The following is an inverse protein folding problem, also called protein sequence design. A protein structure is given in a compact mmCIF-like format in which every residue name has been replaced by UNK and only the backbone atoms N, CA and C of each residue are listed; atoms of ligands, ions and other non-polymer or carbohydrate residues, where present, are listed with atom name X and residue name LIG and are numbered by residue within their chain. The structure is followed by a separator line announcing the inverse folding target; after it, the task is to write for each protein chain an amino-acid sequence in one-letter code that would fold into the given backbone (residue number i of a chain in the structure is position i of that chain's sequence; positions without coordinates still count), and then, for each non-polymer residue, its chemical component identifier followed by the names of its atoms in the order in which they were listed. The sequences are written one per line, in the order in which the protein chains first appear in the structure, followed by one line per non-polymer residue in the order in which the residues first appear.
data_IF_736176174775
#
_entry.id   IF_736176174775
#
_cell.length_a   1.000
_cell.length_b   1.000
_cell.length_c   1.000
_cell.angle_alpha   90.00
_cell.angle_beta   90.00
_cell.angle_gamma   90.00
#
_symmetry.space_group_name_H-M   'P 1'
#
loop_
_entity.id
_entity.type
_entity.pdbx_description
1 polymer ?
#
# COMPACT_ATOMS: atom_id res chain seq x y z
N UNK A 1 3.58 -19.26 -5.79
CA UNK A 1 3.10 -18.06 -5.81
C UNK A 1 3.05 -16.34 -6.08
N UNK A 2 2.93 -15.96 -7.09
CA UNK A 2 3.71 -14.40 -7.32
C UNK A 2 2.42 -13.44 -6.06
N UNK A 3 3.24 -12.94 -5.12
CA UNK A 3 2.90 -12.34 -4.42
C UNK A 3 1.63 -10.82 -5.56
N UNK A 4 0.84 -10.47 -4.54
CA UNK A 4 0.07 -9.49 -5.03
C UNK A 4 0.00 -8.14 -4.49
N UNK A 5 0.12 -6.70 -4.74
CA UNK A 5 -0.32 -5.92 -4.11
C UNK A 5 -1.67 -5.81 -3.57
N UNK A 6 -1.54 -5.60 -2.11
CA UNK A 6 -3.26 -5.65 -1.40
C UNK A 6 -3.77 -4.18 -1.43
N UNK A 7 -2.78 -3.24 -2.21
CA UNK A 7 -3.47 -1.98 -2.75
C UNK A 7 -3.47 -1.84 -4.27
N UNK A 8 -4.45 -0.82 -4.50
CA UNK A 8 -4.64 -0.33 -6.09
C UNK A 8 -4.14 0.76 -5.86
N UNK A 9 -3.46 1.25 -6.46
CA UNK A 9 -3.12 2.81 -6.92
C UNK A 9 -2.95 3.31 -8.21
N UNK A 10 -2.85 4.38 -8.41
CA UNK A 10 -3.01 5.53 -9.70
C UNK A 10 -1.55 5.12 -10.51
N UNK A 11 -1.13 5.23 -12.09
CA UNK A 11 -0.41 5.17 -12.75
C UNK A 11 0.14 3.53 -12.41
N UNK A 12 -0.61 2.44 -12.28
CA UNK A 12 -0.04 1.03 -11.94
C UNK A 12 0.68 0.22 -12.86
N UNK A 13 1.51 -0.40 -12.81
CA UNK A 13 2.53 -1.39 -13.41
C UNK A 13 2.06 -2.84 -13.67
N UNK A 14 0.73 -3.23 -12.69
CA UNK A 14 0.58 -4.74 -12.39
C UNK A 14 0.59 -5.11 -13.50
N UNK A 15 0.02 -4.68 -14.80
CA UNK A 15 -0.11 -5.03 -16.04
C UNK A 15 1.50 -5.35 -17.06
N UNK A 16 2.18 -4.30 -16.63
CA UNK A 16 3.33 -4.52 -17.41
C UNK A 16 5.03 -5.42 -16.72
N UNK A 17 4.45 -6.00 -15.32
CA UNK A 17 5.04 -6.57 -15.10
C UNK A 17 5.75 -7.91 -15.63
N UNK A 18 4.83 -8.47 -16.44
CA UNK A 18 5.16 -9.39 -17.57
C UNK A 18 6.31 -9.05 -18.60
N UNK A 19 6.27 -7.79 -18.83
CA UNK A 19 7.20 -7.10 -19.94
C UNK A 19 8.24 -6.41 -18.92
N UNK A 20 8.34 -6.12 -18.16
CA UNK A 20 9.52 -5.31 -17.52
C UNK A 20 10.52 -6.47 -16.54
N UNK A 21 9.88 -7.58 -15.71
CA UNK A 21 10.33 -8.78 -15.09
C UNK A 21 11.63 -9.37 -16.03
N UNK A 22 11.21 -9.88 -17.06
CA UNK A 22 12.64 -10.45 -18.19
C UNK A 22 13.62 -9.27 -18.26
N UNK A 23 13.35 -7.76 -18.28
CA UNK A 23 14.57 -7.05 -18.29
C UNK A 23 15.50 -6.88 -17.52
N UNK A 24 14.82 -7.24 -16.28
CA UNK A 24 15.86 -7.26 -15.11
C UNK A 24 17.02 -7.78 -15.10
N UNK A 25 18.17 -7.26 -14.83
CA UNK A 25 19.71 -7.69 -14.89
C UNK A 25 19.49 -8.62 -13.38
N UNK A 26 20.50 -9.12 -13.20
CA UNK A 26 20.57 -10.25 -12.07
C UNK A 26 21.08 -9.18 -11.07
N UNK A 27 20.75 -9.42 -9.67
CA UNK A 27 20.80 -8.43 -8.58
C UNK A 27 20.77 -8.89 -7.34
N UNK A 28 21.47 -8.26 -6.72
CA UNK A 28 21.13 -9.02 -5.60
C UNK A 28 20.77 -7.58 -4.42
N UNK A 29 20.43 -6.04 -4.44
CA UNK A 29 19.78 -5.26 -3.79
C UNK A 29 18.74 -5.26 -5.44
N UNK A 30 17.50 -4.59 -4.70
CA UNK A 30 16.52 -3.98 -5.71
C UNK A 30 16.29 -2.81 -4.95
N UNK A 31 16.13 -1.50 -5.85
CA UNK A 31 15.59 -0.13 -5.17
C UNK A 31 14.08 0.16 -5.94
N UNK A 32 13.25 0.46 -5.33
CA UNK A 32 11.76 1.01 -5.86
C UNK A 32 11.54 2.40 -5.47
N UNK A 33 12.21 3.24 -5.94
CA UNK A 33 12.28 4.89 -5.65
C UNK A 33 10.86 5.38 -5.26
N UNK A 34 9.97 5.05 -6.32
CA UNK A 34 8.54 5.64 -7.04
C UNK A 34 7.57 3.93 -6.72
N UNK A 35 7.71 3.69 -5.37
CA UNK A 35 7.03 2.09 -4.91
C UNK A 35 5.51 2.17 -5.62
N UNK A 36 4.78 3.77 -4.92
CA UNK A 36 2.96 3.27 -5.49
C UNK A 36 2.67 2.12 -4.32
N UNK A 37 2.12 1.11 -5.48
CA UNK A 37 1.60 0.03 -4.76
C UNK A 37 2.30 -1.38 -4.71
N UNK A 38 3.82 -1.44 -4.86
CA UNK A 38 4.66 -2.08 -4.88
C UNK A 38 4.58 -3.52 -5.70
N UNK A 39 4.01 -3.12 -6.86
CA UNK A 39 3.35 -4.34 -8.04
C UNK A 39 4.63 -4.66 -8.55
N UNK A 40 6.19 -3.84 -8.44
CA UNK A 40 7.05 -4.54 -9.72
C UNK A 40 7.61 -5.61 -8.60
N UNK A 41 8.12 -4.94 -6.93
CA UNK A 41 8.68 -5.76 -5.75
C UNK A 41 8.05 -6.62 -5.59
N UNK A 42 6.61 -7.21 -5.58
CA UNK A 42 6.04 -8.52 -5.01
C UNK A 42 5.63 -8.95 -6.50
N UNK A 43 5.53 -8.64 -8.08
CA UNK A 43 5.65 -9.52 -8.62
C UNK A 43 6.90 -10.12 -9.06
N UNK A 44 8.28 -9.90 -8.90
CA UNK A 44 9.52 -10.20 -8.90
C UNK A 44 10.06 -11.02 -8.29
N UNK A 45 11.16 -12.15 -8.13
CA UNK A 45 11.31 -13.00 -7.72
C UNK A 45 12.29 -12.23 -5.92
N UNK A 46 12.15 -12.39 -4.70
CA UNK A 46 13.10 -11.91 -3.78
C UNK A 46 14.68 -11.68 -3.76
N UNK A 47 14.78 -10.52 -3.43
CA UNK A 47 16.60 -9.91 -3.50
C UNK A 47 17.18 -9.97 -2.41
N UNK A 48 18.58 -10.33 -2.29
CA UNK A 48 19.06 -10.51 -0.71
C UNK A 48 18.60 -8.76 -0.34
N UNK A 49 18.78 -7.94 -0.45
CA UNK A 49 18.00 -6.06 -0.22
C UNK A 49 16.96 -6.01 -1.27
N UNK A 50 15.73 -5.56 -0.36
CA UNK A 50 14.90 -4.49 -1.34
C UNK A 50 14.62 -2.79 -0.52
N UNK A 51 14.73 -1.93 -0.80
CA UNK A 51 14.23 -0.83 -0.90
C UNK A 51 13.14 -0.25 -1.06
N UNK A 52 12.00 0.43 -0.97
CA UNK A 52 10.58 0.60 -1.46
C UNK A 52 10.94 2.09 -1.04
N UNK A 53 10.69 3.00 -1.57
CA UNK A 53 10.22 4.56 -0.94
C UNK A 53 9.21 5.00 -1.91
N UNK A 54 8.68 6.07 -1.47
CA UNK A 54 7.51 6.52 -2.30
C UNK A 54 7.81 7.93 -1.76
N UNK A 55 7.33 8.87 -2.10
CA UNK A 55 7.27 10.73 -1.47
C UNK A 55 5.84 10.59 -0.73
N UNK A 56 5.24 9.50 -1.45
CA UNK A 56 3.48 9.89 -0.16
C UNK A 56 4.08 9.46 1.06
N UNK A 57 3.69 10.11 1.83
CA UNK A 57 3.75 9.83 3.40
C UNK A 57 2.69 8.76 3.94
N UNK A 58 1.37 8.57 3.40
CA UNK A 58 0.69 7.95 4.25
C UNK A 58 0.78 6.57 3.31
N UNK A 59 0.98 6.52 2.22
CA UNK A 59 1.45 5.18 1.60
C UNK A 59 2.67 4.40 2.17
N UNK A 60 3.92 5.64 2.49
CA UNK A 60 4.53 4.91 3.69
C UNK A 60 4.50 4.58 5.02
N UNK A 61 3.94 5.17 5.51
CA UNK A 61 3.19 4.81 6.61
C UNK A 61 2.31 3.43 6.72
N UNK A 62 1.88 2.99 5.53
CA UNK A 62 0.62 1.74 5.20
C UNK A 62 2.11 1.02 5.04
N UNK A 63 2.73 1.04 4.10
CA UNK A 63 3.50 -0.13 4.12
C UNK A 63 4.78 -0.62 5.53
N UNK A 64 4.88 0.87 5.99
CA UNK A 64 5.78 0.54 7.30
C UNK A 64 4.77 -0.23 8.28
N UNK A 65 3.35 -0.39 8.60
CA UNK A 65 2.35 -0.82 9.41
C UNK A 65 2.65 -2.03 8.82
N UNK A 66 2.29 -2.55 7.54
CA UNK A 66 2.59 -3.67 7.01
C UNK A 66 3.59 -4.43 7.11
N UNK A 67 4.88 -3.94 6.85
CA UNK A 67 6.07 -4.57 7.28
C UNK A 67 6.02 -5.17 8.81
N UNK A 68 5.82 -4.08 9.57
CA UNK A 68 5.73 -4.14 11.58
C UNK A 68 4.78 -4.73 11.98
N UNK A 69 3.89 -4.11 12.15
CA UNK A 69 2.48 -4.76 12.44
C UNK A 69 1.10 -5.38 11.73
N UNK A 70 1.18 -6.33 11.05
CA UNK A 70 0.64 -6.55 9.92
C UNK A 70 -0.74 -7.07 10.63
N UNK A 71 -0.78 -8.17 12.03
CA UNK A 71 -1.61 -8.52 12.64
C UNK A 71 -2.72 -7.26 13.32
N UNK A 72 -1.61 -6.43 13.74
CA UNK A 72 -2.70 -5.33 14.39
C UNK A 72 -3.52 -4.57 13.43
N UNK A 73 -3.09 -4.31 11.91
CA UNK A 73 -3.49 -3.89 10.86
C UNK A 73 -4.71 -4.63 10.47
N UNK A 74 -4.50 -6.09 10.81
CA UNK A 74 -5.68 -7.36 10.33
C UNK A 74 -7.18 -6.81 10.96
N UNK A 75 -6.36 -7.03 12.70
CA UNK A 75 -7.38 -7.57 13.81
C UNK A 75 -7.95 -6.00 14.00
N UNK A 76 -7.76 -4.75 13.62
CA UNK A 76 -8.23 -3.40 13.45
C UNK A 76 -9.57 -3.52 12.54
N UNK A 77 -9.38 -4.28 11.82
CA UNK A 77 -10.27 -4.51 10.48
C UNK A 77 -11.32 -5.32 10.68
N UNK A 78 -11.18 -6.31 12.02
CA UNK A 78 -12.57 -7.18 12.48
C UNK A 78 -13.82 -6.02 13.29
N UNK A 79 -14.59 -6.09 12.58
CA UNK A 79 -16.14 -5.89 12.73
C UNK A 79 -16.20 -4.64 11.92
N UNK A 80 -14.89 -4.14 11.45
CA UNK A 80 -15.32 -2.62 10.02
C UNK A 80 -16.28 -2.70 9.32
N UNK A 81 -17.37 -1.82 9.45
CA UNK A 81 -18.49 -1.73 8.75
C UNK A 81 -18.18 -1.07 7.32
N UNK A 82 -18.39 -1.47 5.72
CA UNK A 82 -18.34 -0.44 4.43
C UNK A 82 -19.43 0.15 4.46
N UNK A 83 -19.68 1.48 4.67
CA UNK A 83 -21.12 2.63 4.57
C UNK A 83 -20.02 3.68 3.72
N UNK A 84 -21.55 4.55 3.63
CA UNK A 84 -20.69 5.73 2.43
C UNK A 84 -20.64 6.76 4.16
N UNK A 85 -21.49 6.06 5.42
CA UNK A 85 -21.26 7.47 6.70
C UNK A 85 -19.88 7.03 6.89
N UNK A 86 -19.46 5.79 7.37
CA UNK A 86 -18.10 5.60 7.45
C UNK A 86 -16.96 5.98 6.73
N UNK A 87 -17.22 6.16 5.32
CA UNK A 87 -16.16 6.81 4.18
C UNK A 87 -16.25 8.19 4.61
N UNK A 88 -17.39 8.81 4.91
CA UNK A 88 -17.36 10.39 5.07
C UNK A 88 -16.33 10.83 6.27
N UNK A 89 -16.82 9.91 7.23
CA UNK A 89 -16.02 9.91 8.45
C UNK A 89 -14.31 10.01 9.24
N UNK A 90 -14.09 8.56 8.05
CA UNK A 90 -12.95 8.71 7.90
C UNK A 90 -12.03 10.07 6.59
N UNK A 91 -12.74 10.23 5.84
CA UNK A 91 -11.78 11.08 5.23
C UNK A 91 -11.80 12.47 5.50
N UNK A 92 -12.95 13.25 6.86
CA UNK A 92 -12.57 13.92 7.68
C UNK A 92 -11.77 13.90 8.70
N UNK A 93 -11.57 12.93 8.98
CA UNK A 93 -10.63 12.47 10.02
C UNK A 93 -9.14 12.75 8.99
N UNK A 94 -9.18 12.02 8.20
CA UNK A 94 -7.83 12.13 7.09
C UNK A 94 -7.31 13.59 6.58
N UNK A 95 -8.43 14.37 6.58
CA UNK A 95 -8.39 15.88 6.46
C UNK A 95 -7.67 16.22 7.25
N UNK A 96 -8.25 15.93 8.45
CA UNK A 96 -7.81 16.97 10.22
C UNK A 96 -6.32 16.05 10.70
N UNK A 97 -6.21 15.11 9.70
CA UNK A 97 -4.49 14.46 10.27
C UNK A 97 -4.25 14.03 11.83
N UNK A 98 -6.48 13.33 12.43
CA UNK A 98 -6.39 13.20 13.67
C UNK A 98 -6.47 12.05 13.48
N UNK A 99 -5.23 11.20 14.05
CA UNK A 99 -5.40 9.53 14.00
C UNK A 99 -4.27 9.60 15.42
N UNK A 100 -5.15 8.54 15.99
CA UNK A 100 -4.39 7.77 17.49
C UNK A 100 -3.30 7.33 17.30
N UNK A 101 -2.55 6.61 16.09
CA UNK A 101 -1.37 6.27 15.88
C UNK A 101 -1.42 5.56 14.64
N UNK A 102 0.11 5.16 14.22
CA UNK A 102 0.46 4.60 12.69
C UNK A 102 -0.67 3.57 12.15
N UNK A 103 -1.19 2.96 12.93
CA UNK A 103 -2.07 1.48 12.57
C UNK A 103 -3.21 2.09 12.28
N UNK A 104 -4.27 3.32 12.84
CA UNK A 104 -5.41 3.97 12.74
C UNK A 104 -5.48 4.82 11.47
N UNK A 105 -3.75 5.55 10.80
CA UNK A 105 -3.58 6.10 10.10
C UNK A 105 -3.47 5.19 9.06
N UNK A 106 -2.97 3.96 8.97
CA UNK A 106 -3.16 3.15 7.86
C UNK A 106 -4.43 2.40 7.57
N UNK A 107 -5.40 2.08 8.71
CA UNK A 107 -6.70 1.43 8.45
C UNK A 107 -7.44 2.42 7.81
N UNK A 108 -7.36 3.88 8.33
CA UNK A 108 -7.81 5.17 7.53
C UNK A 108 -7.43 5.15 5.93
N UNK A 109 -6.41 5.27 5.45
CA UNK A 109 -5.94 5.53 4.20
C UNK A 109 -6.37 4.05 3.51
N UNK A 110 -6.03 2.98 4.07
CA UNK A 110 -6.33 1.79 3.69
C UNK A 110 -8.21 1.63 3.11
N UNK A 111 -8.45 2.14 3.76
CA UNK A 111 -10.14 1.74 3.63
C UNK A 111 -10.32 3.44 3.26
N UNK A 112 -10.05 4.03 2.98
CA UNK A 112 -10.05 5.19 1.69
C UNK A 112 -9.82 4.81 0.44
N UNK A 113 -8.91 4.30 0.53
CA UNK A 113 -7.96 3.68 -0.97
C UNK A 113 -9.02 2.28 -1.38
N UNK A 114 -9.47 1.68 -0.49
CA UNK A 114 -10.60 0.64 -0.85
C UNK A 114 -12.18 0.98 -0.96
N UNK A 115 -12.40 1.76 -0.29
CA UNK A 115 -13.84 2.22 -0.52
C UNK A 115 -14.36 3.25 -1.42
N UNK A 116 -12.88 4.60 -1.57
CA UNK A 116 -13.13 5.28 -2.68
C UNK A 116 -13.13 5.09 -3.95
N UNK A 117 -13.65 5.89 -4.79
CA UNK A 117 -13.60 6.11 -6.37
C UNK A 117 -11.65 6.44 -6.55
N UNK A 118 -11.06 5.46 -7.62
CA UNK A 118 -9.86 6.13 -8.31
C UNK A 118 -10.42 7.43 -9.05
N UNK A 119 -9.90 8.62 -8.12
CA UNK A 119 -10.03 9.98 -8.53
C UNK A 119 -8.97 9.95 -9.46
N UNK A 120 -9.24 10.57 -10.59
CA UNK A 120 -8.52 10.64 -11.82
C UNK A 120 -7.20 11.56 -10.97
#
# INVERSE_FOLDING_TARGET
MTLRSPIGWVGGKSKLTKILLPLFPEHKCYVEVFGGAGWVLFAKDPSKVEILNDYDEELMNFWSVVQNAQDQLIDSFEYELISRSRYNEYKEKFKAEDFDDSIERAKVFYYLVRAGFLQP
#
